data_IF_110506708174
#
_entry.id   IF_110506708174
#
_cell.length_a   1.000
_cell.length_b   1.000
_cell.length_c   1.000
_cell.angle_alpha   90.00
_cell.angle_beta   90.00
_cell.angle_gamma   90.00
#
_symmetry.space_group_name_H-M   'P 1'
#
loop_
_entity.id
_entity.type
_entity.pdbx_description
1 polymer ?
#
# COMPACT_ATOMS: atom_id res chain seq x y z
N UNK A 1 -5.04 18.48 -13.29
CA UNK A 1 -3.47 18.60 -13.40
C UNK A 1 -2.53 18.60 -11.71
N UNK A 2 -3.17 17.36 -10.52
CA UNK A 2 -2.15 17.20 -9.42
C UNK A 2 -1.11 16.53 -10.50
N UNK A 3 -2.06 15.49 -11.14
CA UNK A 3 -1.48 14.49 -11.94
C UNK A 3 0.12 15.21 -12.58
N UNK A 4 0.18 15.83 -13.58
CA UNK A 4 1.07 16.25 -14.24
C UNK A 4 2.11 16.73 -12.82
N UNK A 5 2.13 17.81 -11.97
CA UNK A 5 2.86 18.22 -11.39
C UNK A 5 3.50 16.99 -10.19
N UNK A 6 3.01 15.90 -10.01
CA UNK A 6 3.55 14.66 -9.01
C UNK A 6 4.28 14.15 -10.38
N UNK A 7 3.61 13.49 -11.36
CA UNK A 7 4.79 12.85 -12.28
C UNK A 7 5.58 13.76 -12.44
N UNK A 8 5.60 14.89 -13.19
CA UNK A 8 7.02 15.45 -14.11
C UNK A 8 7.80 15.31 -13.22
N UNK A 9 7.75 15.86 -11.83
CA UNK A 9 9.24 15.56 -10.83
C UNK A 9 10.00 14.48 -10.94
N UNK A 10 8.81 13.94 -11.22
CA UNK A 10 9.37 11.81 -10.51
C UNK A 10 8.99 11.12 -11.39
N UNK A 11 9.64 11.00 -12.85
CA UNK A 11 9.32 9.88 -13.64
C UNK A 11 9.65 8.58 -13.33
N UNK A 12 11.07 7.92 -13.22
CA UNK A 12 11.49 7.08 -12.57
C UNK A 12 10.54 6.43 -11.59
N UNK A 13 10.24 6.98 -10.58
CA UNK A 13 9.33 6.39 -9.34
C UNK A 13 7.86 6.30 -10.31
N UNK A 14 7.23 7.02 -10.87
CA UNK A 14 6.32 6.42 -11.85
C UNK A 14 6.23 5.52 -12.54
N UNK A 15 7.85 5.01 -12.79
CA UNK A 15 7.74 3.78 -13.65
C UNK A 15 7.84 3.05 -12.57
N UNK A 16 8.67 3.01 -11.70
CA UNK A 16 8.35 1.79 -10.33
C UNK A 16 7.24 1.71 -9.95
N UNK A 17 6.72 2.77 -9.50
CA UNK A 17 5.27 2.87 -9.17
C UNK A 17 4.21 1.87 -9.64
N UNK A 18 4.03 2.05 -11.43
CA UNK A 18 3.51 1.53 -12.27
C UNK A 18 3.68 -0.41 -11.71
N UNK A 19 5.06 -0.61 -11.90
CA UNK A 19 5.14 -1.80 -11.83
C UNK A 19 5.11 -2.29 -10.58
N UNK A 20 5.28 -1.98 -9.73
CA UNK A 20 4.29 -2.18 -7.93
C UNK A 20 3.35 -2.28 -8.06
N UNK A 21 2.46 -1.41 -8.80
CA UNK A 21 1.07 -1.76 -8.92
C UNK A 21 0.61 -3.23 -9.69
N UNK A 22 0.84 -3.53 -10.25
CA UNK A 22 1.36 -4.46 -11.34
C UNK A 22 1.49 -5.92 -10.76
N UNK A 23 2.71 -5.79 -10.02
CA UNK A 23 2.94 -7.03 -9.04
C UNK A 23 2.24 -7.10 -7.54
N UNK A 24 1.77 -5.70 -7.09
CA UNK A 24 0.78 -6.17 -5.82
C UNK A 24 -0.57 -6.66 -6.28
N UNK A 25 -0.78 -6.11 -7.30
CA UNK A 25 -2.21 -7.05 -7.83
C UNK A 25 -2.39 -8.48 -8.23
N UNK A 26 -1.20 -8.15 -9.22
CA UNK A 26 -1.32 -10.18 -9.49
C UNK A 26 -0.40 -10.83 -8.31
N UNK A 27 0.29 -10.88 -7.24
CA UNK A 27 0.30 -11.62 -5.98
C UNK A 27 -1.05 -11.46 -5.31
N UNK A 28 -1.48 -10.42 -5.21
CA UNK A 28 -2.94 -10.62 -3.90
C UNK A 28 -3.73 -11.48 -4.48
N UNK A 29 -4.19 -11.05 -5.96
CA UNK A 29 -4.97 -12.47 -6.55
C UNK A 29 -4.75 -13.64 -6.59
N UNK A 30 -3.54 -14.04 -6.31
CA UNK A 30 -2.95 -15.34 -5.99
C UNK A 30 -3.06 -15.71 -4.40
N UNK A 31 -2.73 -14.90 -3.70
CA UNK A 31 -3.12 -15.34 -2.52
C UNK A 31 -4.39 -15.19 -1.63
N UNK A 32 -4.81 -14.30 -2.72
CA UNK A 32 -6.69 -14.12 -2.12
C UNK A 32 -7.18 -13.33 -3.45
N UNK A 33 -7.73 -15.02 -4.22
CA UNK A 33 -8.75 -14.96 -5.14
C UNK A 33 -10.21 -14.41 -5.24
N UNK A 34 -10.57 -14.64 -3.95
CA UNK A 34 -11.92 -14.29 -3.90
C UNK A 34 -12.65 -12.69 -3.27
N UNK A 35 -11.57 -11.91 -2.49
CA UNK A 35 -11.53 -11.05 -1.84
C UNK A 35 -10.19 -9.59 -2.29
N UNK A 36 -9.15 -9.80 -2.85
CA UNK A 36 -8.36 -9.21 -3.19
C UNK A 36 -9.03 -7.73 -4.45
N UNK A 37 -9.81 -8.28 -5.63
CA UNK A 37 -10.45 -7.20 -6.17
C UNK A 37 -12.10 -7.14 -5.62
N UNK A 38 -11.96 -6.69 -4.05
CA UNK A 38 -13.32 -6.58 -3.75
C UNK A 38 -13.18 -5.93 -1.84
N UNK A 39 -14.05 -6.03 -1.29
CA UNK A 39 -13.49 -5.19 -0.19
C UNK A 39 -13.40 -5.61 1.11
N UNK A 40 -12.98 -7.30 0.67
CA UNK A 40 -12.27 -8.19 2.14
C UNK A 40 -11.00 -8.18 2.34
N UNK A 41 -10.64 -9.12 3.37
CA UNK A 41 -9.24 -9.27 3.53
C UNK A 41 -8.11 -9.21 2.25
N UNK A 42 -8.13 -9.17 1.31
CA UNK A 42 -7.41 -9.85 -0.25
C UNK A 42 -7.18 -7.82 -0.42
N UNK A 43 -8.07 -7.59 -0.44
CA UNK A 43 -7.89 -6.10 -0.66
C UNK A 43 -7.33 -5.21 0.39
N UNK A 44 -7.25 -5.68 1.62
CA UNK A 44 -6.79 -4.92 2.56
C UNK A 44 -5.49 -5.50 2.25
N UNK A 45 -4.60 -6.86 2.23
CA UNK A 45 -2.89 -7.50 2.13
C UNK A 45 -2.84 -6.39 0.40
N UNK A 46 -3.99 -6.54 -0.62
CA UNK A 46 -3.08 -5.44 -1.57
C UNK A 46 -2.63 -4.06 -1.33
N UNK A 47 -3.48 -3.37 -0.42
CA UNK A 47 -3.06 -1.68 -0.68
C UNK A 47 -2.00 -1.78 0.66
N UNK A 48 -1.61 -2.91 1.47
CA UNK A 48 -0.72 -2.49 2.39
C UNK A 48 1.10 -3.11 1.29
N UNK A 49 0.40 -4.21 0.95
CA UNK A 49 1.72 -5.15 0.15
C UNK A 49 1.91 -3.82 -0.80
N UNK A 50 0.91 -3.29 -1.64
CA UNK A 50 1.23 -2.30 -2.70
C UNK A 50 2.13 -0.83 -2.50
N UNK A 51 2.20 -0.38 -1.12
CA UNK A 51 2.62 0.66 -0.59
C UNK A 51 4.06 0.28 -0.14
N UNK A 52 4.31 -0.94 0.45
CA UNK A 52 5.58 -1.81 0.86
C UNK A 52 6.60 -2.25 -0.50
N UNK A 53 5.43 -2.41 -1.89
CA UNK A 53 6.55 -2.52 -3.12
C UNK A 53 6.92 -1.05 -3.75
N UNK A 54 6.18 -0.50 -3.61
CA UNK A 54 6.38 1.08 -4.08
C UNK A 54 7.61 1.69 -2.93
N UNK A 55 7.32 1.69 -2.09
CA UNK A 55 8.48 1.92 -1.11
C UNK A 55 10.28 1.26 -1.19
N UNK A 56 10.15 -0.04 -1.40
CA UNK A 56 10.82 -0.94 -1.80
C UNK A 56 11.69 -0.32 -3.05
N UNK A 57 10.82 -0.55 -4.23
CA UNK A 57 11.67 -0.18 -5.37
C UNK A 57 12.29 1.68 -5.46
N UNK A 58 11.15 2.67 -4.95
CA UNK A 58 12.00 3.56 -4.82
C UNK A 58 13.04 3.67 -3.61
N UNK A 59 12.96 3.25 -2.77
CA UNK A 59 14.55 3.12 -1.82
C UNK A 59 15.81 2.51 -2.81
N UNK A 60 15.89 1.65 -3.89
CA UNK A 60 16.98 1.84 -4.29
C UNK A 60 17.39 2.59 -5.01
N UNK A 61 16.72 3.37 -5.12
CA UNK A 61 17.20 4.66 -6.03
C UNK A 61 17.35 5.89 -5.36
N UNK A 62 16.76 5.89 -4.41
CA UNK A 62 16.16 7.40 -3.21
C UNK A 62 16.99 6.90 -2.19
N UNK A 63 16.27 8.25 -1.47
CA UNK A 63 16.26 7.76 0.32
C UNK A 63 14.62 7.30 0.89
N UNK A 64 14.75 6.98 1.60
CA UNK A 64 13.46 6.23 2.48
C UNK A 64 12.56 7.55 2.48
N UNK A 65 13.19 8.45 2.81
CA UNK A 65 12.17 9.97 3.17
C UNK A 65 11.55 10.20 2.05
N UNK A 66 12.24 10.68 0.90
CA UNK A 66 11.59 11.05 -0.45
C UNK A 66 10.56 9.74 -1.60
N UNK A 67 11.08 8.04 -0.58
CA UNK A 67 10.39 7.16 -1.59
C UNK A 67 9.06 7.29 -0.79
N UNK A 68 8.94 7.83 0.69
CA UNK A 68 7.59 7.59 1.62
C UNK A 68 6.87 8.60 1.12
N UNK A 69 7.20 10.13 1.33
CA UNK A 69 6.43 11.39 0.00
C UNK A 69 5.77 11.12 -0.85
N UNK A 70 6.82 10.37 -1.90
CA UNK A 70 5.97 10.16 -3.54
C UNK A 70 5.27 8.71 -2.96
N UNK A 71 5.11 8.04 -2.16
CA UNK A 71 4.40 6.97 -2.03
C UNK A 71 3.04 7.29 -1.51
N UNK A 72 3.19 8.31 -0.63
CA UNK A 72 1.48 9.11 0.17
C UNK A 72 1.19 9.60 -1.03
N UNK A 73 1.90 10.67 -1.85
CA UNK A 73 1.18 11.47 -2.92
C UNK A 73 0.80 10.35 -3.74
N UNK A 74 1.21 9.34 -4.27
CA UNK A 74 1.20 8.69 -5.43
C UNK A 74 -0.57 7.58 -5.09
N UNK A 75 -0.28 7.18 -3.76
CA UNK A 75 -1.51 6.88 -3.22
C UNK A 75 -2.75 7.79 -2.94
N UNK A 76 -2.62 8.95 -2.99
CA UNK A 76 -3.52 10.20 -2.38
C UNK A 76 -4.69 10.34 -3.37
N UNK A 77 -3.42 10.82 -4.47
CA UNK A 77 -3.57 10.66 -5.86
C UNK A 77 -4.26 9.77 -6.80
N UNK A 78 -4.21 8.53 -6.60
CA UNK A 78 -5.26 7.04 -7.12
C UNK A 78 -6.48 7.51 -6.15
N UNK A 79 -6.47 7.75 -4.98
CA UNK A 79 -8.29 7.71 -4.88
C UNK A 79 -8.56 8.85 -4.87
N UNK A 80 -8.22 9.86 -5.28
CA UNK A 80 -9.05 11.26 -5.66
C UNK A 80 -9.21 10.82 -7.54
N UNK A 81 -8.27 10.53 -8.28
CA UNK A 81 -8.65 10.34 -9.72
C UNK A 81 -9.43 8.89 -9.35
N UNK A 82 -9.83 7.88 -8.65
CA UNK A 82 -11.15 6.45 -8.60
C UNK A 82 -11.57 6.79 -7.70
N UNK A 83 -12.49 7.99 -7.11
CA UNK A 83 -13.49 7.76 -5.90
C UNK A 83 -14.45 6.70 -6.12
N UNK A 84 -14.14 6.37 -4.39
CA UNK A 84 -14.81 5.32 -3.99
C UNK A 84 -16.05 5.91 -3.29
N UNK A 85 -16.83 4.97 -2.22
CA UNK A 85 -17.85 5.55 -1.11
C UNK A 85 -16.73 5.99 -0.15
N UNK A 86 -17.29 6.85 0.79
CA UNK A 86 -16.49 7.29 1.55
C UNK A 86 -15.60 5.90 2.84
N UNK A 87 -16.72 5.01 2.87
CA UNK A 87 -15.89 4.24 3.77
C UNK A 87 -14.93 3.47 3.01
N UNK A 88 -14.89 3.17 1.52
CA UNK A 88 -13.76 2.29 0.92
C UNK A 88 -12.83 3.18 1.01
N UNK A 89 -12.78 4.36 0.48
CA UNK A 89 -12.07 5.31 0.62
C UNK A 89 -11.43 5.31 1.85
N UNK A 90 -11.62 5.50 3.09
CA UNK A 90 -10.97 5.15 4.71
C UNK A 90 -10.48 4.12 4.77
N UNK A 91 -11.40 2.84 3.85
CA UNK A 91 -10.29 2.00 4.13
C UNK A 91 -8.99 1.50 3.32
N UNK A 92 -9.26 2.25 2.11
CA UNK A 92 -7.93 2.04 1.36
C UNK A 92 -6.82 3.19 1.44
N UNK A 93 -6.76 4.19 2.17
CA UNK A 93 -6.00 4.89 3.02
C UNK A 93 -5.63 4.59 4.12
N UNK A 94 -6.58 3.91 5.21
CA UNK A 94 -5.45 3.18 6.21
C UNK A 94 -4.88 2.26 5.92
N UNK A 95 -5.18 1.33 4.94
CA UNK A 95 -4.06 -0.22 4.52
C UNK A 95 -2.94 0.54 3.91
N UNK A 96 -3.25 1.68 3.25
CA UNK A 96 -1.91 2.03 2.50
C UNK A 96 -1.12 2.85 3.32
N UNK A 97 -1.49 3.45 4.51
CA UNK A 97 -0.68 3.72 5.89
C UNK A 97 0.10 2.87 6.19
N UNK A 98 -0.58 1.60 6.66
CA UNK A 98 -0.46 0.43 7.38
C UNK A 98 0.88 -0.08 6.62
N UNK A 99 0.69 -0.48 5.47
CA UNK A 99 1.76 -0.28 4.17
C UNK A 99 3.61 0.43 4.43
N UNK A 100 2.87 1.45 4.72
CA UNK A 100 4.11 2.55 4.60
C UNK A 100 5.01 2.71 6.24
N UNK A 101 3.98 2.73 6.92
CA UNK A 101 4.60 2.45 8.36
C UNK A 101 5.26 1.29 8.19
N UNK A 102 4.75 -0.01 8.79
CA UNK A 102 5.66 -1.13 7.97
C UNK A 102 6.72 -1.24 7.68
N UNK A 103 7.03 -0.32 5.92
CA UNK A 103 8.27 -0.63 5.92
C UNK A 103 9.07 0.89 6.77
N UNK A 104 8.49 1.72 7.03
CA UNK A 104 9.67 2.61 8.03
C UNK A 104 9.93 1.88 8.97
N UNK A 105 9.34 1.26 9.74
CA UNK A 105 9.44 0.60 10.95
C UNK A 105 10.93 -0.72 10.71
N UNK A 106 10.94 -1.53 9.39
CA UNK A 106 12.30 -2.07 9.02
C UNK A 106 13.36 -1.51 8.45
N UNK A 107 13.20 -0.41 8.34
CA UNK A 107 14.24 0.73 8.02
C UNK A 107 15.60 0.56 8.86
N UNK A 108 15.55 0.67 9.86
CA UNK A 108 16.78 0.58 11.10
C UNK A 108 17.20 -0.63 11.16
N UNK A 109 17.15 -1.27 10.80
CA UNK A 109 17.13 -2.94 11.02
C UNK A 109 17.63 -3.62 9.82
N UNK A 110 17.61 -3.20 8.49
CA UNK A 110 17.59 -3.47 7.23
C UNK A 110 17.81 -2.48 6.01
N UNK A 111 19.71 -2.65 5.57
CA UNK A 111 19.65 -1.83 4.41
C UNK A 111 18.93 -1.81 3.30
N UNK A 112 18.34 -0.69 2.83
CA UNK A 112 17.32 -0.16 1.66
C UNK A 112 17.96 -1.05 0.70
N UNK A 113 18.63 -1.52 0.63
CA UNK A 113 19.57 -2.03 -1.16
C UNK A 113 19.04 -3.84 -0.91
N UNK A 114 19.00 -4.05 0.38
CA UNK A 114 18.70 -5.31 0.51
C UNK A 114 17.35 -6.02 0.73
N UNK A 115 16.21 -5.18 0.72
CA UNK A 115 15.06 -5.74 0.45
C UNK A 115 14.53 -6.28 -0.46
N UNK A 116 13.36 -7.14 -0.10
CA UNK A 116 13.03 -7.89 -1.12
C UNK A 116 11.38 -8.05 -1.05
N UNK A 117 10.52 -8.49 -2.07
CA UNK A 117 9.25 -8.24 -1.89
C UNK A 117 8.68 -9.61 -0.72
N UNK A 118 9.45 -10.81 -0.94
CA UNK A 118 9.32 -11.95 0.37
C UNK A 118 9.08 -11.48 1.71
N UNK A 119 9.85 -10.40 2.01
CA UNK A 119 10.46 -9.67 3.75
C UNK A 119 8.86 -8.80 3.98
N UNK A 120 7.90 -8.55 2.86
CA UNK A 120 6.72 -8.37 3.82
C UNK A 120 5.68 -9.06 3.14
N UNK A 121 5.92 -10.52 2.61
CA UNK A 121 4.61 -11.13 2.10
C UNK A 121 3.72 -11.48 2.99
N UNK A 122 4.91 -12.49 3.69
CA UNK A 122 4.26 -13.31 5.16
C UNK A 122 4.10 -12.16 6.60
N UNK A 123 5.07 -12.15 6.54
CA UNK A 123 4.13 -10.56 8.30
C UNK A 123 2.78 -9.63 7.51
N UNK A 124 2.66 -9.42 6.11
CA UNK A 124 1.41 -8.86 6.14
C UNK A 124 0.16 -9.91 5.60
N UNK A 125 0.56 -11.18 5.57
CA UNK A 125 -0.39 -12.18 5.68
C UNK A 125 -0.91 -12.41 6.68
N UNK A 126 0.38 -12.10 7.89
CA UNK A 126 -0.55 -12.29 9.36
C UNK A 126 -1.45 -11.28 9.86
N UNK A 127 -0.80 -9.92 9.33
CA UNK A 127 -1.50 -8.61 10.00
C UNK A 127 -3.09 -8.84 8.81
N UNK A 128 -3.38 -9.48 8.05
CA UNK A 128 -4.29 -9.57 6.94
C UNK A 128 -4.97 -10.74 7.56
N UNK A 129 -4.55 -11.74 8.79
CA UNK A 129 -5.62 -12.65 9.46
C UNK A 129 -6.48 -11.80 10.07
N UNK A 130 -5.22 -11.09 10.85
CA UNK A 130 -5.91 -10.33 12.29
C UNK A 130 -6.65 -9.03 11.75
N UNK A 131 -7.00 -8.60 10.06
CA UNK A 131 -7.75 -7.86 10.17
C UNK A 131 -8.94 -7.52 10.60
N UNK A 132 -9.08 -6.20 10.92
CA UNK A 132 -10.74 -6.10 11.81
C UNK A 132 -11.66 -5.66 10.52
N UNK A 133 -12.85 -5.36 10.68
CA UNK A 133 -13.94 -5.10 10.05
C UNK A 133 -14.19 -3.40 10.19
N UNK A 134 -13.98 -2.81 9.25
CA UNK A 134 -14.69 -1.33 9.26
C UNK A 134 -16.09 -1.35 9.14
N UNK A 135 -16.31 -0.52 10.04
CA UNK A 135 -18.00 -0.43 9.82
C UNK A 135 -18.67 0.59 10.00
N UNK A 136 -17.93 2.14 10.30
CA UNK A 136 -18.19 3.67 10.34
C UNK A 136 -16.79 4.08 10.32
N UNK A 137 -17.53 5.83 9.90
CA UNK A 137 -16.32 6.74 9.19
C UNK A 137 -15.49 6.65 10.85
N UNK A 138 -15.71 6.88 11.64
CA UNK A 138 -15.29 7.23 13.40
C UNK A 138 -14.85 6.19 13.96
N UNK A 139 -14.59 4.81 13.36
CA UNK A 139 -14.04 3.51 13.33
C UNK A 139 -12.57 3.93 13.41
N UNK A 140 -11.42 3.35 14.60
CA UNK A 140 -9.80 3.80 14.63
C UNK A 140 -9.39 2.20 15.46
N UNK A 141 -8.37 1.67 14.10
CA UNK A 141 -8.35 0.49 13.99
C UNK A 141 -6.80 0.25 13.56
N UNK A 142 -6.03 1.52 14.64
CA UNK A 142 -4.25 1.77 14.74
C UNK A 142 -3.68 0.23 14.88
N UNK A 143 -2.53 0.20 13.71
CA UNK A 143 -1.77 -0.63 13.77
C UNK A 143 -2.47 -1.90 12.90
N UNK A 144 -3.83 -2.16 13.17
CA UNK A 144 -4.22 -3.28 12.42
C UNK A 144 -4.83 -2.75 11.04
N UNK A 145 -4.79 -4.12 9.91
CA UNK A 145 -4.88 -3.79 8.59
C UNK A 145 -7.23 -3.65 8.60
N UNK A 146 -7.72 -3.36 7.94
CA UNK A 146 -9.05 -3.24 7.49
C UNK A 146 -9.85 -3.67 6.48
N UNK A 147 -10.77 -4.28 6.84
CA UNK A 147 -11.60 -4.50 5.52
C UNK A 147 -12.82 -4.11 5.87
N UNK A 148 -14.20 -4.32 4.97
CA UNK A 148 -15.62 -4.17 4.72
C UNK A 148 -16.44 -5.51 5.17
N UNK A 149 -15.93 -6.34 3.89
CA UNK A 149 -16.77 -7.36 3.94
C UNK A 149 -16.10 -8.64 3.01
N UNK A 150 -16.63 -9.96 3.34
CA UNK A 150 -15.95 -11.05 2.43
C UNK A 150 -16.61 -11.76 1.96
#
# INVERSE_FOLDING_TARGET
MKLASTVLPHPLFCILAFYATVKSFSIAEKLYPKTASKNGRGNAFRHSFWCCLIMMYCCKVSSPEKALKFCKEITDLHEELFPNKPLETKMDLHNNKIGMDYFMELIPGIHRQFFEKSFFIEELQKKTANAKVLKSLEDDFDGFLVYLEE
#
